data_IF_081312029163
#
_entry.id   IF_081312029163
#
_cell.length_a   1.000
_cell.length_b   1.000
_cell.length_c   1.000
_cell.angle_alpha   90.00
_cell.angle_beta   90.00
_cell.angle_gamma   90.00
#
_symmetry.space_group_name_H-M   'P 1'
#
loop_
_entity.id
_entity.type
_entity.pdbx_description
1 polymer ?
#
# COMPACT_ATOMS: atom_id res chain seq x y z
N UNK A 1 13.11 4.55 9.43
CA UNK A 1 14.44 5.77 8.60
C UNK A 1 14.46 5.26 7.04
N UNK A 2 14.37 4.37 6.78
CA UNK A 2 14.63 3.87 4.76
C UNK A 2 13.39 4.82 4.38
N UNK A 3 12.33 3.93 4.43
CA UNK A 3 11.39 4.93 3.80
C UNK A 3 11.53 6.15 3.51
N UNK A 4 12.03 6.96 4.69
CA UNK A 4 12.15 8.77 4.79
C UNK A 4 13.21 8.89 4.14
N UNK A 5 14.54 8.20 3.86
CA UNK A 5 15.25 8.38 2.87
C UNK A 5 14.72 8.78 1.39
N UNK A 6 14.11 7.69 1.33
CA UNK A 6 13.52 7.46 -0.24
C UNK A 6 12.87 8.71 -0.44
N UNK A 7 11.72 9.42 0.65
CA UNK A 7 10.76 10.10 0.32
C UNK A 7 11.70 11.57 0.55
N UNK A 8 13.13 11.67 0.88
CA UNK A 8 13.90 12.32 0.95
C UNK A 8 13.65 13.40 1.93
N UNK A 9 13.00 13.15 2.63
CA UNK A 9 12.06 13.59 4.41
C UNK A 9 14.14 14.04 5.15
N UNK A 10 15.24 13.19 4.98
CA UNK A 10 16.13 12.74 5.62
C UNK A 10 17.26 12.86 4.87
N UNK A 11 18.54 13.80 5.00
CA UNK A 11 20.06 13.61 4.49
C UNK A 11 20.01 11.88 4.48
N UNK A 12 20.71 11.68 3.10
CA UNK A 12 21.48 10.53 2.97
C UNK A 12 22.77 10.69 2.06
N UNK A 13 23.59 9.21 2.49
CA UNK A 13 24.78 9.35 1.79
C UNK A 13 24.07 8.12 0.36
N UNK A 14 25.22 8.12 -0.82
CA UNK A 14 24.80 7.27 -1.91
C UNK A 14 23.67 7.54 -2.58
N UNK A 15 23.12 7.00 -3.48
CA UNK A 15 21.91 7.12 -4.68
C UNK A 15 21.08 6.75 -4.49
N UNK A 16 19.65 7.13 -4.50
CA UNK A 16 18.51 6.04 -5.06
C UNK A 16 18.09 6.25 -6.05
N UNK A 17 18.13 5.21 -7.28
CA UNK A 17 17.94 4.98 -8.47
C UNK A 17 16.61 4.33 -8.89
N UNK A 18 15.56 4.83 -9.35
CA UNK A 18 14.45 3.82 -9.50
C UNK A 18 14.75 3.73 -11.54
N UNK A 19 14.44 2.15 -11.56
CA UNK A 19 15.15 1.67 -13.04
C UNK A 19 13.68 0.99 -13.53
N UNK A 20 13.32 1.28 -14.93
CA UNK A 20 12.21 -0.11 -15.29
C UNK A 20 12.96 -0.99 -15.52
N UNK A 21 12.02 -2.33 -15.42
CA UNK A 21 12.87 -3.46 -15.15
C UNK A 21 13.62 -4.31 -16.42
N UNK A 22 12.64 -4.01 -17.66
CA UNK A 22 12.45 -4.65 -18.59
C UNK A 22 13.70 -3.76 -19.95
N UNK A 23 13.48 -2.54 -19.66
CA UNK A 23 14.68 -1.73 -20.35
C UNK A 23 15.80 -1.13 -19.59
N UNK A 24 16.00 -1.16 -17.90
CA UNK A 24 16.81 -0.55 -17.59
C UNK A 24 16.71 0.89 -17.54
N UNK A 25 16.30 1.50 -18.24
CA UNK A 25 16.38 3.20 -18.49
C UNK A 25 15.96 3.29 -16.59
N UNK A 26 16.56 4.72 -16.50
CA UNK A 26 16.05 5.41 -15.39
C UNK A 26 14.42 6.41 -15.74
N UNK A 27 13.85 6.10 -14.64
CA UNK A 27 12.44 6.87 -14.80
C UNK A 27 12.47 7.85 -13.18
N UNK A 28 11.79 8.59 -13.35
CA UNK A 28 11.37 9.52 -12.82
C UNK A 28 10.30 9.06 -11.42
N UNK A 29 10.53 8.64 -10.30
CA UNK A 29 9.76 8.12 -9.29
C UNK A 29 8.33 8.94 -8.83
N UNK A 30 7.68 8.53 -8.96
CA UNK A 30 6.01 8.91 -8.72
C UNK A 30 5.97 8.22 -7.38
N UNK A 31 5.91 8.81 -6.09
CA UNK A 31 5.68 7.66 -5.13
C UNK A 31 4.28 8.04 -4.58
N UNK A 32 3.82 6.89 -4.25
CA UNK A 32 2.39 6.90 -3.16
C UNK A 32 2.91 6.38 -1.60
N UNK A 33 2.53 6.97 -1.09
CA UNK A 33 3.11 6.73 0.73
C UNK A 33 1.88 6.61 1.70
N UNK A 34 1.75 5.56 2.09
CA UNK A 34 0.96 5.25 3.40
C UNK A 34 1.85 5.03 5.06
N UNK A 35 1.64 5.80 5.63
CA UNK A 35 2.59 5.75 6.96
C UNK A 35 1.88 4.83 7.46
N UNK A 36 2.51 4.58 8.95
CA UNK A 36 2.35 3.85 9.80
C UNK A 36 1.28 4.49 10.73
N UNK A 37 1.17 5.54 11.16
CA UNK A 37 0.16 6.25 11.92
C UNK A 37 -0.09 7.63 11.10
N UNK A 38 -1.79 7.84 11.29
CA UNK A 38 -2.12 9.65 11.00
C UNK A 38 -2.40 10.17 12.55
N UNK A 39 -1.73 11.30 13.08
CA UNK A 39 -1.67 11.76 14.44
C UNK A 39 -3.29 13.00 13.60
N UNK A 40 -4.25 11.64 13.70
CA UNK A 40 -5.86 12.59 13.38
C UNK A 40 -6.39 12.64 14.84
N UNK A 41 -6.41 14.50 14.99
CA UNK A 41 -7.22 14.94 15.99
C UNK A 41 -8.82 14.29 16.13
N UNK A 42 -8.99 13.41 17.34
CA UNK A 42 -10.61 13.30 17.63
C UNK A 42 -11.54 13.59 17.47
N UNK A 43 -11.09 15.63 17.30
CA UNK A 43 -11.95 16.63 17.37
C UNK A 43 -12.11 17.18 15.93
N UNK A 44 -11.27 17.08 15.01
CA UNK A 44 -11.41 17.18 13.75
C UNK A 44 -12.57 16.56 12.74
N UNK A 45 -13.22 17.48 12.82
CA UNK A 45 -14.45 17.35 11.64
C UNK A 45 -14.63 17.09 10.33
N UNK A 46 -13.56 16.42 9.60
CA UNK A 46 -13.11 16.26 8.40
C UNK A 46 -13.78 14.29 8.01
N UNK A 47 -14.59 14.64 6.52
CA UNK A 47 -14.97 13.50 6.18
C UNK A 47 -13.93 13.32 5.45
N UNK A 48 -14.17 11.75 4.82
CA UNK A 48 -12.99 11.20 3.59
C UNK A 48 -13.64 12.13 2.38
N UNK A 49 -14.70 12.13 2.24
CA UNK A 49 -14.28 13.03 0.86
C UNK A 49 -13.67 14.40 0.92
N UNK A 50 -13.86 15.23 1.99
CA UNK A 50 -13.17 16.50 1.93
C UNK A 50 -11.74 16.29 2.67
N UNK A 51 -11.59 15.36 2.94
CA UNK A 51 -9.59 14.78 2.98
C UNK A 51 -9.11 14.48 1.62
N UNK A 52 -9.94 13.86 1.01
CA UNK A 52 -9.39 13.60 -0.35
C UNK A 52 -9.32 14.30 -1.54
N UNK A 53 -10.70 14.98 -1.19
CA UNK A 53 -10.86 16.54 -2.19
C UNK A 53 -9.82 17.64 -1.95
N UNK A 54 -9.28 17.51 -0.94
CA UNK A 54 -8.42 18.49 -0.41
C UNK A 54 -6.62 18.52 -1.30
N UNK A 55 -6.43 17.02 -0.81
CA UNK A 55 -5.78 16.86 -1.81
C UNK A 55 -5.93 16.41 -3.42
N UNK A 56 -6.21 16.66 -3.83
CA UNK A 56 -6.79 17.03 -5.26
C UNK A 56 -6.93 18.02 -5.27
N UNK A 57 -7.83 19.53 -5.27
CA UNK A 57 -8.47 20.83 -5.30
C UNK A 57 -7.25 21.53 -4.83
N UNK A 58 -6.84 22.32 -5.37
CA UNK A 58 -6.05 23.53 -5.63
C UNK A 58 -6.90 24.87 -5.06
N UNK A 59 -8.37 24.70 -4.65
CA UNK A 59 -9.53 25.85 -4.31
C UNK A 59 -9.85 24.71 -3.31
N UNK A 60 -10.19 25.90 -1.86
CA UNK A 60 -10.74 25.46 -0.76
C UNK A 60 -12.11 24.80 -0.67
N UNK A 61 -12.26 23.27 -0.74
CA UNK A 61 -13.14 22.05 -0.82
C UNK A 61 -14.31 22.54 0.13
N UNK A 62 -14.42 23.59 1.32
CA UNK A 62 -15.75 23.61 1.98
C UNK A 62 -16.71 24.58 1.03
N UNK A 63 -16.05 25.30 0.06
CA UNK A 63 -17.20 26.32 -0.01
C UNK A 63 -18.44 25.57 -1.46
N UNK A 64 -18.51 24.29 -1.62
CA UNK A 64 -19.27 23.78 -2.56
C UNK A 64 -19.36 22.66 -2.73
N UNK A 65 -19.60 21.10 -2.33
CA UNK A 65 -19.17 20.00 -2.76
C UNK A 65 -19.35 19.34 -4.55
N UNK A 66 -18.04 19.61 -5.30
CA UNK A 66 -18.91 19.17 -6.39
C UNK A 66 -19.54 17.86 -6.81
N UNK A 67 -20.01 17.71 -7.09
CA UNK A 67 -21.26 16.57 -7.75
C UNK A 67 -19.72 15.70 -8.60
N UNK A 68 -19.86 16.26 -9.40
CA UNK A 68 -18.27 15.68 -10.77
C UNK A 68 -17.23 15.13 -9.33
N UNK A 69 -16.92 15.34 -8.74
CA UNK A 69 -15.47 15.16 -7.79
C UNK A 69 -15.90 14.37 -6.83
N UNK A 70 -17.21 14.36 -6.50
CA UNK A 70 -17.65 13.11 -5.78
C UNK A 70 -18.04 12.19 -6.09
N UNK A 71 -18.44 11.96 -7.37
CA UNK A 71 -18.65 10.86 -8.05
C UNK A 71 -17.31 10.00 -8.35
N UNK A 72 -16.17 10.66 -8.67
CA UNK A 72 -15.24 10.16 -9.05
C UNK A 72 -14.49 9.72 -7.91
N UNK A 73 -14.76 9.75 -6.97
CA UNK A 73 -13.86 9.90 -5.38
C UNK A 73 -14.93 8.66 -5.06
N UNK A 74 -15.58 8.92 -4.63
CA UNK A 74 -16.68 7.06 -4.79
C UNK A 74 -15.99 6.07 -5.93
N UNK A 75 -16.25 6.46 -6.90
CA UNK A 75 -15.85 5.24 -7.74
C UNK A 75 -14.13 4.89 -7.56
N UNK A 76 -13.65 5.79 -6.88
CA UNK A 76 -12.12 5.26 -6.53
C UNK A 76 -12.30 4.88 -5.36
N UNK A 77 -12.73 4.90 -4.65
CA UNK A 77 -12.88 3.95 -3.09
C UNK A 77 -13.75 2.69 -3.16
N UNK A 78 -14.66 2.69 -4.41
CA UNK A 78 -15.00 1.34 -4.36
C UNK A 78 -14.08 0.19 -4.84
N UNK A 79 -12.90 0.15 -5.46
CA UNK A 79 -11.43 -0.38 -5.72
C UNK A 79 -11.18 -0.58 -4.30
N UNK A 80 -11.33 0.27 -3.35
CA UNK A 80 -10.79 -0.33 -2.43
C UNK A 80 -11.58 -0.81 -1.07
N UNK A 81 -13.07 -0.67 -1.67
CA UNK A 81 -14.32 -1.68 -0.90
C UNK A 81 -14.35 -0.45 0.55
N UNK A 82 -14.25 0.89 0.16
CA UNK A 82 -14.49 2.01 1.12
C UNK A 82 -15.60 2.91 0.88
N UNK A 83 -15.86 2.71 -0.72
CA UNK A 83 -16.79 4.06 -0.91
C UNK A 83 -18.36 4.28 -0.33
N UNK A 84 -18.70 3.48 0.91
CA UNK A 84 -19.46 3.69 2.00
C UNK A 84 -18.93 4.87 3.18
N UNK A 85 -17.13 4.95 2.99
CA UNK A 85 -16.76 5.70 3.95
C UNK A 85 -16.78 7.22 3.83
N UNK A 86 -17.08 7.72 2.06
CA UNK A 86 -17.26 8.16 2.21
C UNK A 86 -17.65 9.96 2.29
N UNK A 87 -18.81 9.66 3.44
CA UNK A 87 -19.30 10.95 4.19
C UNK A 87 -18.73 10.47 5.81
N UNK A 88 -18.35 9.42 6.31
CA UNK A 88 -18.23 9.66 7.08
C UNK A 88 -17.13 9.93 7.79
N UNK A 89 -16.89 11.02 8.90
CA UNK A 89 -15.62 11.06 9.36
C UNK A 89 -14.54 10.77 9.56
N UNK A 90 -13.72 10.90 9.30
CA UNK A 90 -12.06 10.35 9.54
C UNK A 90 -11.50 9.66 11.08
N UNK A 91 -11.87 10.91 11.82
CA UNK A 91 -12.06 10.63 13.44
C UNK A 91 -12.60 9.33 14.07
N UNK A 92 -13.80 8.72 13.42
CA UNK A 92 -14.57 7.59 13.31
C UNK A 92 -14.80 6.30 12.78
N UNK A 93 -13.06 5.96 11.75
CA UNK A 93 -13.11 5.46 10.83
C UNK A 93 -12.13 4.16 11.72
N UNK A 94 -12.75 2.69 12.03
CA UNK A 94 -11.80 1.90 12.32
C UNK A 94 -10.66 2.00 11.53
N UNK A 95 -9.65 0.99 12.04
CA UNK A 95 -7.95 1.14 11.97
C UNK A 95 -7.96 0.78 10.32
N UNK A 96 -8.96 -0.78 10.34
CA UNK A 96 -8.83 -1.05 8.60
C UNK A 96 -9.42 -0.47 7.51
N UNK A 97 -11.03 0.64 8.04
CA UNK A 97 -11.13 1.43 7.58
C UNK A 97 -10.28 2.43 7.03
N UNK A 98 -9.46 2.89 8.35
CA UNK A 98 -8.68 4.17 7.80
C UNK A 98 -7.62 3.81 6.55
N UNK A 99 -6.86 2.78 6.86
CA UNK A 99 -5.99 2.26 6.19
C UNK A 99 -6.47 1.98 4.81
N UNK A 100 -7.54 1.53 4.45
CA UNK A 100 -8.09 1.38 2.68
C UNK A 100 -8.47 2.77 2.66
N UNK A 101 -8.78 3.58 3.01
CA UNK A 101 -8.91 5.17 2.48
C UNK A 101 -7.60 5.46 2.43
N UNK A 102 -6.69 5.62 3.28
CA UNK A 102 -5.18 5.73 3.06
C UNK A 102 -4.65 5.32 1.95
N UNK A 103 -4.72 3.92 1.82
CA UNK A 103 -3.96 3.05 0.49
C UNK A 103 -4.91 3.64 -0.99
N UNK A 104 -6.23 3.81 -1.10
CA UNK A 104 -6.66 4.33 -1.98
C UNK A 104 -6.17 5.73 -2.33
N UNK A 105 -5.85 6.34 -1.30
CA UNK A 105 -5.27 8.29 -1.47
C UNK A 105 -3.66 7.91 -1.84
N UNK A 106 -2.98 7.07 -1.40
CA UNK A 106 -1.66 7.03 -1.93
C UNK A 106 -1.33 6.27 -3.25
N UNK A 107 -2.83 5.50 -4.38
CA UNK A 107 -2.51 5.32 -5.27
C UNK A 107 -3.36 6.30 -6.84
N UNK A 108 -3.93 7.24 -6.24
CA UNK A 108 -4.67 8.12 -6.64
C UNK A 108 -3.89 8.89 -7.86
N UNK A 109 -2.42 9.03 -7.85
CA UNK A 109 -1.93 10.03 -8.75
C UNK A 109 -1.15 9.22 -9.40
N UNK A 110 -1.41 7.67 -9.83
CA UNK A 110 -0.81 6.50 -10.64
C UNK A 110 0.59 6.39 -10.56
N UNK A 111 1.04 6.53 -9.09
CA UNK A 111 2.43 6.04 -8.43
C UNK A 111 2.84 5.33 -9.18
N UNK A 112 4.52 4.59 -9.70
CA UNK A 112 4.93 4.02 -9.89
C UNK A 112 6.00 2.99 -8.94
N UNK A 113 5.86 3.79 -7.88
CA UNK A 113 6.63 2.89 -6.28
C UNK A 113 5.10 3.56 -5.19
N UNK A 114 5.31 2.57 -4.86
CA UNK A 114 4.06 2.62 -3.34
C UNK A 114 4.79 2.06 -2.05
N UNK A 115 5.08 3.31 -1.12
CA UNK A 115 5.61 3.17 0.01
C UNK A 115 4.77 2.64 1.09
N UNK A 116 4.66 1.54 1.97
CA UNK A 116 4.06 1.13 2.89
C UNK A 116 4.51 1.00 4.12
N UNK A 117 4.40 2.01 5.57
CA UNK A 117 5.29 1.86 6.87
C UNK A 117 4.77 1.10 7.70
N UNK A 118 4.99 -0.15 8.16
CA UNK A 118 3.73 -0.61 9.31
C UNK A 118 2.03 -0.42 9.01
N UNK A 119 1.69 -0.52 7.66
CA UNK A 119 0.39 -0.38 7.50
C UNK A 119 -0.83 -0.90 8.19
N UNK A 120 -0.74 -1.94 8.48
CA UNK A 120 -1.86 -2.47 9.44
C UNK A 120 -1.47 -3.02 10.85
N UNK A 121 -0.61 -2.18 11.11
CA UNK A 121 -0.38 -2.04 13.06
C UNK A 121 -2.10 -1.94 13.54
N UNK A 122 -2.43 -2.35 14.53
CA UNK A 122 -3.65 -2.39 15.21
C UNK A 122 -4.75 -2.57 14.15
N UNK A 123 -4.88 -3.42 13.22
CA UNK A 123 -6.07 -3.88 12.53
C UNK A 123 -6.23 -5.18 13.18
N UNK A 124 -7.70 -5.81 13.14
CA UNK A 124 -7.63 -6.89 13.01
C UNK A 124 -7.56 -8.15 12.00
N UNK A 125 -7.93 -9.53 12.03
CA UNK A 125 -7.19 -10.51 10.90
C UNK A 125 -7.81 -10.09 9.59
N UNK A 126 -9.01 -9.93 10.00
CA UNK A 126 -9.96 -9.80 8.28
C UNK A 126 -9.58 -8.60 8.12
N UNK A 127 -9.34 -7.53 8.59
CA UNK A 127 -8.54 -6.28 8.15
C UNK A 127 -7.39 -6.39 7.10
N UNK A 128 -6.56 -7.22 7.79
CA UNK A 128 -5.22 -7.45 7.62
C UNK A 128 -5.68 -8.35 5.82
N UNK A 129 -6.23 -9.36 6.21
CA UNK A 129 -6.50 -10.23 4.78
C UNK A 129 -7.12 -9.23 3.64
N UNK A 130 -7.90 -8.80 4.13
CA UNK A 130 -8.51 -7.78 3.06
C UNK A 130 -7.61 -6.78 2.30
N UNK A 131 -6.52 -6.41 3.33
CA UNK A 131 -5.37 -5.36 3.06
C UNK A 131 -4.43 -5.58 2.03
N UNK A 132 -3.47 -6.60 2.74
CA UNK A 132 -2.99 -7.39 1.78
C UNK A 132 -3.59 -8.43 0.18
N UNK A 133 -4.53 -8.96 0.52
CA UNK A 133 -5.08 -9.25 -1.06
C UNK A 133 -5.36 -7.22 -2.04
N UNK A 134 -5.58 -6.75 -1.20
CA UNK A 134 -6.08 -5.39 -2.26
C UNK A 134 -4.41 -5.61 -2.78
N UNK A 135 -3.78 -5.08 -1.72
CA UNK A 135 -2.24 -4.70 -2.64
C UNK A 135 -1.55 -5.86 -3.52
N UNK A 136 -1.82 -6.92 -3.08
CA UNK A 136 -1.93 -8.14 -4.23
C UNK A 136 -2.37 -8.07 -5.76
N UNK A 137 -3.48 -7.09 -5.61
CA UNK A 137 -4.60 -6.89 -6.94
C UNK A 137 -3.66 -6.38 -7.94
N UNK A 138 -3.40 -4.73 -6.71
CA UNK A 138 -3.03 -3.79 -7.41
C UNK A 138 -1.80 -3.82 -8.00
N UNK A 139 -0.57 -4.70 -7.72
CA UNK A 139 0.30 -5.05 -7.77
C UNK A 139 0.17 -5.95 -9.27
N UNK A 140 -0.94 -6.53 -9.77
CA UNK A 140 -0.97 -7.23 -10.80
C UNK A 140 -1.85 -6.42 -11.69
N UNK A 141 -2.53 -5.56 -11.52
CA UNK A 141 -3.40 -4.79 -12.75
C UNK A 141 -2.60 -3.34 -12.72
N UNK A 142 -1.25 -2.77 -11.82
CA UNK A 142 -0.53 -1.89 -12.49
C UNK A 142 0.58 -1.89 -12.38
N UNK A 143 2.07 -1.19 -13.08
CA UNK A 143 3.18 -1.29 -13.38
C UNK A 143 3.30 -0.87 -11.85
N UNK A 144 3.93 -0.80 -10.93
CA UNK A 144 3.89 -0.93 -9.54
C UNK A 144 4.66 -1.67 -8.56
N UNK A 145 6.12 -0.99 -8.04
CA UNK A 145 6.59 -1.31 -7.39
C UNK A 145 6.30 -0.53 -5.67
N UNK A 146 6.28 -2.13 -4.85
CA UNK A 146 6.11 -1.77 -3.41
C UNK A 146 6.86 -2.62 -2.73
N UNK A 147 7.09 -0.99 -2.01
CA UNK A 147 8.01 -1.78 -0.64
C UNK A 147 7.20 -1.42 0.72
N UNK A 148 7.15 -2.67 1.11
CA UNK A 148 6.72 -2.60 2.45
C UNK A 148 7.11 -3.08 3.25
N UNK A 149 7.07 -2.34 5.37
CA UNK A 149 7.74 -2.62 6.24
C UNK A 149 6.68 -3.07 7.04
N UNK A 150 7.26 -4.11 7.17
CA UNK A 150 6.52 -5.00 8.47
C UNK A 150 7.07 -5.71 9.44
N UNK A 151 6.25 -6.29 10.30
CA UNK A 151 6.68 -7.23 10.94
C UNK A 151 5.81 -8.42 11.22
N UNK A 152 5.10 -8.51 10.23
CA UNK A 152 3.90 -9.46 10.15
C UNK A 152 4.71 -10.72 9.43
N UNK A 153 5.56 -11.69 10.39
CA UNK A 153 6.49 -12.35 9.49
C UNK A 153 5.42 -13.50 8.13
N UNK A 154 4.29 -14.31 8.89
CA UNK A 154 3.36 -14.73 8.12
C UNK A 154 2.66 -14.06 6.64
N UNK A 155 1.75 -12.74 6.68
CA UNK A 155 1.75 -12.26 5.60
C UNK A 155 3.25 -11.85 4.46
N UNK A 156 4.56 -11.21 5.15
CA UNK A 156 5.58 -11.18 4.39
C UNK A 156 6.26 -12.61 3.78
N UNK A 157 5.83 -13.79 4.53
CA UNK A 157 6.23 -14.81 3.74
C UNK A 157 5.15 -15.29 2.67
N UNK A 158 3.89 -15.13 3.00
CA UNK A 158 2.89 -15.21 2.03
C UNK A 158 2.71 -14.53 0.23
N UNK A 159 3.02 -12.87 0.69
CA UNK A 159 2.83 -12.11 -0.31
C UNK A 159 4.04 -11.47 -0.71
N UNK A 160 5.15 -11.56 -0.39
CA UNK A 160 6.24 -10.90 -0.52
C UNK A 160 6.89 -11.47 -1.82
N UNK A 161 7.76 -10.80 -3.37
CA UNK A 161 8.68 -11.83 -3.80
C UNK A 161 9.73 -11.42 -3.39
N UNK A 162 10.22 -10.58 -2.82
CA UNK A 162 11.74 -10.46 -1.84
C UNK A 162 11.38 -9.73 -0.93
N UNK A 163 12.72 -10.28 0.34
CA UNK A 163 12.83 -9.89 1.38
C UNK A 163 13.85 -9.53 1.61
N UNK A 164 14.14 -8.37 2.43
CA UNK A 164 15.31 -7.87 3.08
C UNK A 164 15.27 -7.28 4.52
N UNK A 165 15.97 -8.47 5.24
CA UNK A 165 16.01 -8.10 6.55
C UNK A 165 17.32 -7.02 7.48
N UNK A 166 16.57 -6.32 7.67
CA UNK A 166 17.51 -5.14 8.11
C UNK A 166 17.16 -4.68 10.08
N UNK A 167 18.49 -5.03 10.45
CA UNK A 167 18.80 -4.70 11.82
C UNK A 167 19.95 -3.70 12.00
N UNK A 168 20.08 -2.51 11.72
CA UNK A 168 20.82 -1.72 12.13
C UNK A 168 21.21 -1.54 10.38
N UNK A 169 21.82 -2.83 10.42
CA UNK A 169 22.52 -2.97 8.65
C UNK A 169 21.30 -3.79 7.97
N UNK A 170 21.60 -3.39 6.40
CA UNK A 170 21.21 -4.95 5.45
C UNK A 170 21.90 -6.61 6.05
N UNK A 171 21.29 -7.13 6.90
CA UNK A 171 21.68 -8.49 6.78
C UNK A 171 21.23 -9.52 6.28
N UNK A 172 20.80 -9.53 4.97
CA UNK A 172 20.26 -10.45 4.56
C UNK A 172 18.82 -9.77 3.39
N UNK A 173 19.25 -10.40 1.70
CA UNK A 173 18.58 -9.88 0.68
C UNK A 173 18.31 -11.29 -0.03
N UNK A 174 17.08 -11.59 -0.46
CA UNK A 174 16.60 -12.52 -1.72
C UNK A 174 15.09 -12.98 -1.77
N UNK A 175 14.89 -14.16 -1.98
CA UNK A 175 13.32 -14.36 -1.84
C UNK A 175 13.52 -14.86 -0.68
N UNK A 176 11.92 -14.83 0.10
CA UNK A 176 11.23 -15.27 1.07
C UNK A 176 11.79 -16.29 1.61
N UNK A 177 11.90 -17.54 0.89
CA UNK A 177 12.85 -18.87 1.48
C UNK A 177 14.50 -18.46 1.76
N UNK A 178 15.33 -17.62 0.61
CA UNK A 178 16.40 -17.46 1.11
C UNK A 178 16.44 -16.50 2.30
N UNK A 179 15.94 -15.90 2.76
CA UNK A 179 16.27 -15.20 3.61
C UNK A 179 15.50 -15.82 5.09
N UNK A 180 14.65 -16.72 5.29
CA UNK A 180 13.30 -17.26 6.11
C UNK A 180 14.40 -18.43 7.19
N UNK A 181 14.89 -19.25 5.65
CA UNK A 181 16.15 -20.23 6.34
C UNK A 181 17.19 -19.75 6.18
N UNK A 182 17.57 -18.46 6.26
CA UNK A 182 19.49 -18.04 6.72
C UNK A 182 19.53 -17.86 8.09
N UNK A 183 20.55 -18.36 8.54
CA UNK A 183 21.27 -17.65 10.11
C UNK A 183 21.10 -16.86 10.74
N UNK A 184 21.04 -15.54 9.86
CA UNK A 184 21.02 -14.36 10.03
C UNK A 184 19.20 -14.15 10.54
N UNK A 185 18.37 -14.74 9.61
CA UNK A 185 16.88 -14.46 10.34
C UNK A 185 17.16 -15.10 11.22
N UNK A 186 17.26 -16.37 11.11
CA UNK A 186 17.20 -17.03 12.83
C UNK A 186 17.50 -17.15 13.70
N UNK A 187 18.83 -15.70 14.19
CA UNK A 187 19.16 -15.42 15.08
C UNK A 187 17.72 -14.03 15.68
N UNK A 188 17.47 -13.41 14.26
CA UNK A 188 16.77 -12.94 15.15
C UNK A 188 15.29 -13.05 14.80
N UNK A 189 14.79 -13.73 14.57
CA UNK A 189 13.13 -14.55 14.62
C UNK A 189 12.85 -15.74 15.05
N UNK A 190 14.32 -16.63 15.66
CA UNK A 190 14.19 -18.23 15.49
C UNK A 190 13.73 -18.97 14.48
N UNK A 191 13.25 -20.12 14.36
CA UNK A 191 13.25 -20.89 13.36
C UNK A 191 11.27 -20.89 12.72
N UNK A 192 11.33 -20.32 11.69
CA UNK A 192 10.00 -20.01 10.75
C UNK A 192 9.62 -21.85 10.16
N UNK A 193 8.91 -21.71 9.98
CA UNK A 193 7.95 -22.96 9.26
C UNK A 193 7.33 -22.17 8.15
N UNK A 194 7.99 -22.55 6.60
CA UNK A 194 7.50 -22.16 5.24
C UNK A 194 6.91 -22.97 4.65
N UNK A 195 6.63 -24.08 5.30
CA UNK A 195 5.96 -25.02 4.75
C UNK A 195 4.49 -24.92 4.51
N UNK A 196 3.99 -24.25 5.28
CA UNK A 196 2.71 -24.26 5.38
C UNK A 196 2.08 -22.57 4.85
N UNK A 197 3.50 -22.43 4.22
CA UNK A 197 3.08 -20.78 3.57
C UNK A 197 3.06 -21.37 1.88
N UNK A 198 1.88 -20.80 1.10
CA UNK A 198 2.34 -20.81 -0.33
C UNK A 198 2.43 -19.58 -0.85
N UNK A 199 2.99 -19.61 -1.60
CA UNK A 199 3.27 -17.98 -2.38
C UNK A 199 2.35 -17.45 -2.86
N UNK A 200 1.61 -16.04 -2.65
CA UNK A 200 0.32 -15.87 -3.27
C UNK A 200 0.34 -16.01 -5.10
N UNK A 201 1.40 -16.34 -5.67
CA UNK A 201 1.09 -17.00 -7.08
C UNK A 201 0.31 -17.91 -7.09
N UNK A 202 0.73 -18.81 -6.21
CA UNK A 202 -0.45 -20.46 -6.53
C UNK A 202 -1.54 -19.87 -5.51
N UNK A 203 -1.61 -19.85 -4.50
CA UNK A 203 -2.84 -18.99 -4.27
C UNK A 203 -4.48 -18.46 -5.55
N UNK A 204 -3.41 -17.70 -6.42
CA UNK A 204 -4.42 -16.79 -7.44
C UNK A 204 -4.67 -18.01 -8.17
N UNK A 205 -3.68 -19.10 -8.70
CA UNK A 205 -4.72 -19.98 -9.90
C UNK A 205 -6.09 -20.98 -9.37
N UNK A 206 -6.35 -20.90 -7.91
CA UNK A 206 -7.15 -21.83 -7.38
C UNK A 206 -8.11 -20.32 -7.50
N UNK A 207 -8.25 -19.35 -6.88
CA UNK A 207 -9.06 -18.29 -6.27
C UNK A 207 -9.37 -17.19 -7.59
N UNK A 208 -8.80 -17.27 -8.91
CA UNK A 208 -8.95 -17.00 -10.22
C UNK A 208 -10.14 -17.32 -10.97
N UNK A 209 -10.88 -18.86 -10.43
CA UNK A 209 -12.08 -19.57 -10.70
C UNK A 209 -13.26 -18.86 -10.61
N UNK A 210 -12.63 -18.00 -8.51
CA UNK A 210 -14.08 -17.44 -7.82
C UNK A 210 -14.61 -16.43 -7.87
N UNK A 211 -13.48 -15.70 -8.12
CA UNK A 211 -14.25 -13.83 -8.36
C UNK A 211 -13.68 -13.03 -9.18
N UNK A 212 -14.31 -13.01 -10.50
CA UNK A 212 -14.54 -12.36 -11.72
C UNK A 212 -14.30 -10.70 -11.14
N UNK A 213 -13.54 -10.30 -10.86
CA UNK A 213 -13.39 -8.66 -10.65
C UNK A 213 -13.82 -8.08 -12.05
N UNK A 214 -14.50 -7.29 -11.79
CA UNK A 214 -15.22 -6.75 -13.44
C UNK A 214 -14.02 -5.56 -13.18
N UNK A 215 -13.42 -6.01 -14.98
CA UNK A 215 -12.21 -5.74 -16.11
C UNK A 215 -12.92 -4.33 -15.56
N UNK A 216 -12.02 -3.33 -14.70
CA UNK A 216 -11.84 -2.06 -14.83
C UNK A 216 -11.15 -1.30 -15.53
N UNK A 217 -11.64 -0.72 -16.60
CA UNK A 217 -11.28 0.11 -17.35
C UNK A 217 -9.67 0.89 -17.52
N UNK A 218 -9.05 1.08 -17.99
CA UNK A 218 -7.69 1.68 -17.78
C UNK A 218 -7.82 3.23 -18.16
N UNK A 219 -9.01 3.84 -18.23
CA UNK A 219 -10.03 4.69 -18.91
C UNK A 219 -10.07 6.22 -17.44
N UNK A 220 -9.73 5.20 -16.37
CA UNK A 220 -10.71 6.11 -14.97
C UNK A 220 -9.90 7.25 -14.61
N UNK A 221 -8.41 6.92 -15.51
CA UNK A 221 -7.44 7.94 -14.95
C UNK A 221 -7.01 9.16 -16.26
N UNK A 222 -7.02 8.68 -16.87
CA UNK A 222 -7.26 9.58 -18.30
C UNK A 222 -8.53 10.46 -18.89
N UNK A 223 -8.85 11.40 -18.22
CA UNK A 223 -9.26 12.79 -18.88
C UNK A 223 -8.99 13.85 -18.20
N UNK A 224 -8.09 14.76 -18.51
CA UNK A 224 -8.21 16.43 -18.10
C UNK A 224 -7.77 16.59 -17.73
#
# INVERSE_FOLDING_TARGET
>A
TLIRAILGDIPHTGTIEFKNRENGHMQKMRIGYVPQSLNIEKKTPISVYDMIASYQSRYPVFWKKSKKLYEKIEEHLTVFKAEELIDKQVCNLSGGELQRVLLSMAVMDEPNLLLLDEPVSGIDQNGMDLFYHTISELKMHYDLAIILISHDLDYVAQYADQVILIDGTVKKQGTVRQVYESEEFQEVFGKFDLENYKPSRQVKEQKEKEIAMPKHNHSLWKED
#
